data_IF_661668602094
#
_entry.id   IF_661668602094
#
_cell.length_a   1.000
_cell.length_b   1.000
_cell.length_c   1.000
_cell.angle_alpha   90.00
_cell.angle_beta   90.00
_cell.angle_gamma   90.00
#
_symmetry.space_group_name_H-M   'P 1'
#
loop_
_entity.id
_entity.type
_entity.pdbx_description
1 polymer ?
#
# COMPACT_ATOMS: atom_id res chain seq x y z
N UNK A 1 11.98 26.20 -1.92
CA UNK A 1 11.16 25.10 -2.65
C UNK A 1 11.81 24.05 -2.58
N UNK A 2 11.53 23.05 -2.84
CA UNK A 2 12.29 21.30 -3.16
C UNK A 2 12.24 21.31 -4.12
N UNK A 3 12.79 20.78 -4.90
CA UNK A 3 13.04 20.07 -6.04
C UNK A 3 11.89 19.14 -6.19
N UNK A 4 11.13 19.02 -7.13
CA UNK A 4 10.27 18.19 -7.08
C UNK A 4 10.88 16.70 -7.48
N UNK A 5 10.85 15.70 -6.70
CA UNK A 5 11.64 14.41 -6.98
C UNK A 5 10.90 13.31 -6.94
N UNK A 6 11.87 12.47 -8.11
CA UNK A 6 10.90 10.82 -7.74
C UNK A 6 10.99 9.86 -6.22
N UNK A 7 9.63 9.76 -5.95
CA UNK A 7 9.32 9.11 -5.14
C UNK A 7 8.45 7.71 -5.41
N UNK A 8 8.43 7.23 -4.32
CA UNK A 8 7.86 5.73 -3.79
C UNK A 8 6.82 5.65 -2.54
N UNK A 9 5.87 5.00 -2.47
CA UNK A 9 4.97 5.15 -1.63
C UNK A 9 4.81 3.68 -1.44
N UNK A 10 5.25 2.67 -0.51
CA UNK A 10 4.95 1.32 -0.31
C UNK A 10 4.14 1.15 1.06
N UNK A 11 2.55 0.60 0.69
CA UNK A 11 1.72 0.38 1.83
C UNK A 11 1.26 -0.97 1.62
N UNK A 12 0.61 -1.89 2.97
CA UNK A 12 0.28 -2.87 2.79
C UNK A 12 -0.76 -2.17 3.75
N UNK A 13 -2.25 -2.43 2.79
CA UNK A 13 -3.39 -2.44 3.70
C UNK A 13 -4.52 -3.60 3.41
N UNK A 14 -5.17 -3.65 4.48
CA UNK A 14 -6.33 -4.29 4.76
C UNK A 14 -7.63 -3.91 4.02
N UNK A 15 -8.43 -4.48 3.00
CA UNK A 15 -9.37 -3.66 2.48
C UNK A 15 -9.87 -5.19 1.22
N UNK A 16 -11.43 -4.52 1.00
CA UNK A 16 -12.35 -5.66 0.33
C UNK A 16 -11.81 -5.24 -1.07
N UNK A 17 -12.22 -6.22 -1.62
CA UNK A 17 -11.46 -6.22 -3.25
C UNK A 17 -12.56 -4.77 -4.29
N UNK A 18 -13.98 -5.09 -3.84
CA UNK A 18 -14.47 -3.72 -4.14
C UNK A 18 -13.94 -2.32 -3.83
N UNK A 19 -13.72 -2.50 -2.65
CA UNK A 19 -12.62 -0.90 -2.17
C UNK A 19 -11.66 -0.61 -2.97
N UNK A 20 -10.88 -1.91 -3.25
CA UNK A 20 -9.54 -1.40 -3.55
C UNK A 20 -9.86 -1.07 -4.86
N UNK A 21 -10.39 -1.64 -5.78
CA UNK A 21 -11.19 -1.42 -7.41
C UNK A 21 -11.34 0.24 -7.46
N UNK A 22 -12.33 0.62 -6.85
CA UNK A 22 -12.93 2.02 -6.23
C UNK A 22 -11.52 3.02 -6.19
N UNK A 23 -11.25 2.93 -5.13
CA UNK A 23 -10.38 3.32 -4.44
C UNK A 23 -8.44 3.38 -5.22
N UNK A 24 -7.94 2.30 -6.10
CA UNK A 24 -7.02 2.31 -7.24
C UNK A 24 -7.43 3.52 -8.38
N UNK A 25 -8.84 3.65 -8.70
CA UNK A 25 -9.36 4.35 -9.99
C UNK A 25 -9.30 5.79 -9.12
N UNK A 26 -9.29 6.06 -8.07
CA UNK A 26 -9.44 7.63 -7.30
C UNK A 26 -8.41 8.12 -7.00
N UNK A 27 -7.49 7.37 -6.66
CA UNK A 27 -5.81 7.51 -5.49
C UNK A 27 -5.25 8.53 -6.56
N UNK A 28 -4.78 8.27 -8.06
CA UNK A 28 -3.80 9.10 -8.61
C UNK A 28 -4.26 10.77 -8.92
N UNK A 29 -5.83 10.68 -9.47
CA UNK A 29 -7.24 12.59 -9.07
C UNK A 29 -6.71 12.75 -7.35
N UNK A 30 -7.00 12.09 -6.36
CA UNK A 30 -7.18 12.78 -5.15
C UNK A 30 -5.34 13.50 -4.56
N UNK A 31 -4.75 12.22 -5.23
CA UNK A 31 -3.11 12.57 -4.93
C UNK A 31 -2.53 13.52 -5.77
N UNK A 32 -2.79 13.88 -6.76
CA UNK A 32 -2.79 15.38 -7.78
C UNK A 32 -3.36 16.68 -6.85
N UNK A 33 -3.88 16.73 -6.45
CA UNK A 33 -4.53 17.96 -5.89
C UNK A 33 -3.99 18.19 -4.73
N UNK A 34 -3.14 17.13 -3.91
CA UNK A 34 -2.28 17.29 -2.56
C UNK A 34 -0.33 17.04 -3.12
N UNK A 35 -0.20 17.95 -4.27
CA UNK A 35 1.05 18.32 -4.76
C UNK A 35 2.02 16.36 -4.92
N UNK A 36 0.79 15.70 -4.87
CA UNK A 36 1.66 14.27 -5.21
C UNK A 36 1.14 13.85 -6.89
N UNK A 37 2.34 13.94 -7.53
CA UNK A 37 1.86 13.97 -9.30
C UNK A 37 2.19 11.73 -9.06
N UNK A 38 1.28 11.19 -9.70
CA UNK A 38 1.22 9.87 -9.71
C UNK A 38 1.21 9.23 -11.18
N UNK A 39 2.60 8.50 -11.10
CA UNK A 39 2.66 8.36 -12.40
C UNK A 39 2.29 6.92 -12.55
N UNK A 40 2.26 5.90 -11.45
CA UNK A 40 1.63 4.17 -11.75
C UNK A 40 0.89 4.35 -9.80
N UNK A 41 -0.18 3.40 -10.11
CA UNK A 41 -0.56 3.30 -9.26
C UNK A 41 -0.53 1.59 -9.07
N UNK A 42 0.27 0.63 -8.18
CA UNK A 42 0.16 -1.02 -8.27
C UNK A 42 -0.89 -1.31 -6.96
N UNK A 43 -1.58 -2.32 -7.05
CA UNK A 43 -1.83 -3.04 -5.72
C UNK A 43 -2.05 -4.74 -5.87
N UNK A 44 -1.26 -5.41 -5.57
CA UNK A 44 -1.35 -6.58 -5.50
C UNK A 44 -1.95 -7.54 -4.04
N UNK A 45 -2.62 -8.58 -4.52
CA UNK A 45 -2.84 -9.61 -3.06
C UNK A 45 -1.94 -10.00 -2.80
N UNK A 46 -1.63 -10.16 -1.13
CA UNK A 46 -0.47 -10.98 -0.97
C UNK A 46 -1.11 -11.85 -0.54
N UNK A 47 -0.47 -13.20 -0.83
CA UNK A 47 -1.22 -14.43 -0.14
C UNK A 47 -0.16 -14.49 1.21
N UNK A 48 -1.35 -14.47 2.07
CA UNK A 48 -1.08 -15.20 3.34
C UNK A 48 -1.39 -16.39 3.79
N UNK A 49 -0.78 -17.37 2.82
CA UNK A 49 -1.69 -19.08 2.92
C UNK A 49 -0.24 -19.36 3.61
N UNK A 50 1.24 -18.71 3.21
CA UNK A 50 1.97 -19.55 3.36
C UNK A 50 2.64 -18.81 5.04
N UNK A 51 2.19 -17.24 5.43
CA UNK A 51 2.82 -16.64 6.36
C UNK A 51 1.56 -16.30 6.88
N UNK A 52 0.36 -16.94 8.35
CA UNK A 52 -0.73 -15.99 8.56
C UNK A 52 -0.26 -15.32 9.70
N UNK A 53 1.15 -15.13 9.88
CA UNK A 53 1.46 -13.50 11.09
C UNK A 53 1.13 -12.66 10.61
N UNK A 54 0.41 -12.10 9.83
CA UNK A 54 0.64 -10.83 9.79
C UNK A 54 0.16 -9.77 10.62
N UNK A 55 0.52 -8.60 10.94
CA UNK A 55 0.12 -7.80 12.13
C UNK A 55 -0.99 -7.09 11.34
N UNK A 56 -1.73 -6.77 10.36
CA UNK A 56 -2.54 -6.36 10.30
C UNK A 56 -3.90 -7.36 10.46
N UNK A 57 -3.62 -8.47 10.08
CA UNK A 57 -4.88 -9.04 10.37
C UNK A 57 -4.91 -9.67 11.84
N UNK A 58 -4.23 -9.70 12.44
CA UNK A 58 -3.57 -9.44 14.15
C UNK A 58 -4.68 -8.12 14.37
N UNK A 59 -4.40 -7.08 14.57
CA UNK A 59 -5.18 -5.84 14.44
C UNK A 59 -6.17 -5.70 14.31
N UNK A 60 -6.86 -6.41 13.12
CA UNK A 60 -8.08 -6.22 12.44
C UNK A 60 -8.85 -7.42 13.34
N UNK A 61 -8.27 -8.18 13.90
CA UNK A 61 -8.66 -9.27 14.91
C UNK A 61 -9.04 -9.03 15.98
N UNK A 62 -7.94 -8.39 16.64
CA UNK A 62 -7.77 -7.53 18.09
C UNK A 62 -9.19 -6.78 17.92
N UNK A 63 -9.43 -5.32 17.38
CA UNK A 63 -10.06 -4.47 16.96
C UNK A 63 -11.65 -5.08 16.90
N UNK A 64 -11.74 -5.86 16.04
CA UNK A 64 -13.12 -6.18 15.40
C UNK A 64 -13.90 -7.59 16.06
N UNK A 65 -12.90 -8.00 16.88
CA UNK A 65 -13.32 -9.29 17.61
C UNK A 65 -13.46 -10.90 16.25
N UNK A 66 -12.96 -10.48 15.53
CA UNK A 66 -13.25 -11.69 14.29
C UNK A 66 -11.89 -11.34 13.49
N UNK A 67 -12.05 -12.71 12.53
CA UNK A 67 -11.02 -12.71 11.37
C UNK A 67 -11.03 -11.79 10.23
N UNK A 68 -10.81 -11.41 9.53
CA UNK A 68 -10.59 -10.94 8.12
C UNK A 68 -11.25 -11.86 7.47
N UNK A 69 -12.42 -12.23 6.77
CA UNK A 69 -13.53 -12.86 5.70
C UNK A 69 -12.86 -12.36 4.17
N UNK A 70 -13.93 -11.01 4.36
CA UNK A 70 -13.58 -10.87 3.37
C UNK A 70 -12.93 -9.74 2.88
N UNK A 71 -11.96 -8.89 4.00
CA UNK A 71 -11.05 -8.21 3.96
C UNK A 71 -9.65 -9.14 3.06
N UNK A 72 -8.93 -8.78 2.79
CA UNK A 72 -7.87 -9.26 1.91
C UNK A 72 -6.48 -8.40 1.94
N UNK A 73 -5.33 -8.80 2.12
CA UNK A 73 -3.94 -7.67 2.43
C UNK A 73 -3.36 -7.30 0.82
N UNK A 74 -3.14 -6.26 0.44
CA UNK A 74 -2.76 -5.51 -0.61
C UNK A 74 -1.57 -5.06 -0.45
N UNK A 75 -0.34 -5.10 -1.10
CA UNK A 75 0.38 -4.12 -1.49
C UNK A 75 0.72 -3.83 -2.51
N UNK A 76 0.44 -2.35 -2.05
CA UNK A 76 0.22 -1.27 -2.57
C UNK A 76 1.16 -0.53 -3.31
N UNK A 77 1.85 -0.38 -4.23
CA UNK A 77 3.03 0.75 -4.59
C UNK A 77 2.21 1.73 -5.37
N UNK A 78 2.79 2.93 -4.96
CA UNK A 78 2.54 4.26 -5.55
C UNK A 78 4.00 4.85 -6.11
N UNK A 79 3.92 4.84 -7.61
CA UNK A 79 5.35 5.82 -8.13
C UNK A 79 4.66 7.26 -8.62
N UNK A 80 5.71 8.05 -8.20
CA UNK A 80 5.05 9.55 -8.82
C UNK A 80 6.35 10.56 -8.22
N UNK A 81 6.23 11.78 -8.52
CA UNK A 81 6.91 12.82 -8.13
C UNK A 81 6.35 13.74 -7.49
N UNK A 82 6.75 14.24 -6.19
CA UNK A 82 6.65 15.39 -5.17
C UNK A 82 7.81 16.01 -4.61
N UNK A 83 7.45 17.44 -4.49
CA UNK A 83 8.36 18.20 -3.46
C UNK A 83 8.38 17.99 -1.57
N UNK A 84 7.26 17.29 -1.40
CA UNK A 84 6.93 16.84 -0.40
C UNK A 84 8.76 16.12 0.54
N UNK A 85 8.54 16.33 1.87
CA UNK A 85 8.87 15.22 2.86
C UNK A 85 8.62 13.55 2.78
N UNK A 86 9.56 13.02 2.82
CA UNK A 86 8.36 11.40 2.66
C UNK A 86 7.56 11.21 3.90
N UNK A 87 7.86 11.25 4.80
CA UNK A 87 6.91 11.47 6.07
C UNK A 87 5.67 12.25 5.87
N UNK A 88 5.37 13.60 5.25
CA UNK A 88 4.27 13.85 4.41
C UNK A 88 3.65 13.36 3.35
N UNK A 89 4.89 13.06 2.20
CA UNK A 89 4.58 12.14 1.09
C UNK A 89 3.35 10.70 1.55
N UNK A 90 3.83 10.16 3.12
CA UNK A 90 3.03 9.03 3.41
C UNK A 90 1.48 9.51 3.87
N UNK A 91 1.92 10.84 4.70
CA UNK A 91 1.07 11.19 5.60
C UNK A 91 -0.20 11.51 4.10
N UNK A 92 -0.10 12.19 3.00
CA UNK A 92 -1.34 12.64 2.41
C UNK A 92 -1.73 11.25 1.78
N UNK A 93 -0.81 10.02 1.23
CA UNK A 93 -1.04 8.74 0.98
C UNK A 93 -1.99 8.09 1.67
N UNK A 94 -1.98 8.12 3.09
CA UNK A 94 -2.69 7.39 4.09
C UNK A 94 -4.10 8.50 3.81
N UNK A 95 -4.13 9.85 4.13
CA UNK A 95 -5.20 10.84 4.31
C UNK A 95 -5.72 10.39 2.75
N UNK A 96 -5.35 9.90 2.05
CA UNK A 96 -6.51 9.53 0.55
C UNK A 96 -7.53 8.33 0.99
N UNK A 97 -7.03 7.39 1.73
CA UNK A 97 -7.50 6.10 1.85
C UNK A 97 -8.67 6.05 3.07
N UNK A 98 -9.57 5.48 3.03
CA UNK A 98 -10.40 5.27 3.50
C UNK A 98 -10.79 5.34 5.22
N UNK A 99 -11.59 6.03 6.09
CA UNK A 99 -11.20 6.27 7.04
C UNK A 99 -11.33 4.90 7.71
N UNK A 100 -10.72 4.27 8.86
CA UNK A 100 -10.77 3.23 9.58
C UNK A 100 -9.72 2.13 8.54
N UNK A 101 -9.15 2.26 7.93
CA UNK A 101 -8.39 1.29 6.44
C UNK A 101 -7.04 0.72 7.51
N UNK A 102 -6.91 -0.14 7.80
CA UNK A 102 -5.86 -0.83 8.72
C UNK A 102 -4.47 -0.64 7.53
N UNK A 103 -3.48 -0.17 7.68
CA UNK A 103 -1.98 -0.01 7.03
C UNK A 103 -1.11 -0.13 7.29
N UNK A 104 0.39 -0.27 7.33
CA UNK A 104 1.50 -0.13 7.12
C UNK A 104 2.48 0.14 5.93
N UNK A 105 3.50 0.79 6.16
CA UNK A 105 4.90 1.45 5.27
C UNK A 105 4.65 2.59 5.51
N UNK A 106 5.64 3.30 4.26
CA UNK A 106 6.27 4.38 4.19
C UNK A 106 6.88 4.86 2.49
N UNK A 107 7.06 6.00 2.62
CA UNK A 107 7.64 6.53 1.26
C UNK A 107 8.71 6.75 1.19
N UNK A 108 9.64 6.34 0.16
CA UNK A 108 11.19 6.23 -0.27
C UNK A 108 11.07 7.43 -1.29
N UNK A 109 12.51 7.35 -1.32
CA UNK A 109 13.11 8.34 -2.65
C UNK A 109 13.05 7.09 -3.32
N UNK A 110 13.10 7.78 -4.76
CA UNK A 110 13.41 6.74 -5.81
C UNK A 110 12.12 5.94 -6.47
N UNK A 111 12.06 5.75 -7.70
CA UNK A 111 10.64 4.56 -7.67
C UNK A 111 11.25 3.62 -6.88
N UNK A 112 9.72 2.68 -6.58
CA UNK A 112 10.00 1.70 -6.07
C UNK A 112 9.01 -0.12 -7.38
N UNK A 113 9.45 -0.75 -8.03
CA UNK A 113 9.32 -1.84 -9.06
C UNK A 113 7.95 -2.50 -8.57
N UNK A 114 7.26 -3.01 -8.60
CA UNK A 114 6.07 -3.74 -8.44
C UNK A 114 6.17 -5.26 -8.09
N UNK A 115 7.76 -5.91 -8.73
CA UNK A 115 7.92 -7.26 -8.10
C UNK A 115 8.00 -7.83 -7.15
N UNK A 116 7.14 -8.75 -7.72
CA UNK A 116 7.24 -9.58 -5.90
C UNK A 116 8.59 -10.06 -5.60
N UNK A 117 9.26 -9.64 -4.23
CA UNK A 117 10.11 -10.60 -3.21
C UNK A 117 9.34 -10.98 -2.47
N UNK A 118 9.66 -12.46 -3.02
CA UNK A 118 9.18 -14.06 -2.39
C UNK A 118 7.83 -14.83 -2.70
N UNK A 119 8.12 -14.97 -4.29
CA UNK A 119 7.50 -16.36 -4.62
C UNK A 119 8.71 -17.24 -3.91
N UNK A 120 8.58 -17.84 -2.69
CA UNK A 120 8.73 -18.92 -2.43
C UNK A 120 10.35 -19.20 -3.27
N UNK A 121 11.16 -18.70 -2.61
CA UNK A 121 12.93 -19.07 -3.52
C UNK A 121 13.42 -20.07 -2.63
N UNK A 122 12.86 -21.27 -2.03
CA UNK A 122 13.33 -22.07 -1.69
C UNK A 122 12.45 -23.64 -2.38
N UNK A 123 12.96 -23.76 -3.74
CA UNK A 123 12.91 -25.38 -3.91
C UNK A 123 13.39 -25.75 -3.66
N UNK A 124 13.46 -26.91 -2.05
CA UNK A 124 14.08 -27.85 -2.05
C UNK A 124 14.37 -29.38 -2.55
N UNK A 125 15.58 -29.27 -3.45
CA UNK A 125 16.10 -29.79 -4.16
C UNK A 125 16.56 -31.24 -3.56
N UNK A 126 15.49 -31.87 -2.92
CA UNK A 126 15.86 -33.41 -2.70
C UNK A 126 16.18 -34.65 -4.16
#
# INVERSE_FOLDING_TARGET
>A
MNATRTISTDLNILARPAEWETLSGVLPAALGEVSYDVDTVHGEIVDLTCEPDNMLVTQFAQDKGRMPTTEVLYRVIINGRSDLDLRDATARVVGALPEGTYWYGTSMEGPTEPGIGASCAWQDRS
#
